data_IF_451670667947
#
_entry.id   IF_451670667947
#
_cell.length_a   1.000
_cell.length_b   1.000
_cell.length_c   1.000
_cell.angle_alpha   90.00
_cell.angle_beta   90.00
_cell.angle_gamma   90.00
#
_symmetry.space_group_name_H-M   'P 1'
#
loop_
_entity.id
_entity.type
_entity.pdbx_description
1 polymer ?
#
# COMPACT_ATOMS: atom_id res chain seq x y z
N UNK A 1 17.53 -47.55 -32.24
CA UNK A 1 17.97 -46.22 -32.09
C UNK A 1 17.09 -45.01 -31.58
N UNK A 2 16.36 -45.29 -32.80
CA UNK A 2 15.07 -44.16 -33.04
C UNK A 2 14.16 -43.95 -31.68
N UNK A 3 13.38 -44.93 -30.92
CA UNK A 3 12.71 -45.23 -30.10
C UNK A 3 13.60 -44.56 -28.78
N UNK A 4 14.75 -44.76 -28.55
CA UNK A 4 15.61 -44.33 -27.44
C UNK A 4 15.64 -43.06 -27.61
N UNK A 5 15.46 -42.20 -28.91
CA UNK A 5 15.96 -40.79 -28.95
C UNK A 5 14.69 -40.78 -28.55
N UNK A 6 13.23 -40.53 -28.90
CA UNK A 6 12.17 -40.36 -28.76
C UNK A 6 11.71 -39.94 -27.16
N UNK A 7 12.14 -41.14 -26.25
CA UNK A 7 11.81 -41.46 -25.23
C UNK A 7 13.22 -39.94 -24.42
N UNK A 8 14.07 -39.95 -24.62
CA UNK A 8 15.07 -38.65 -24.27
C UNK A 8 14.49 -37.36 -24.54
N UNK A 9 13.73 -37.33 -25.72
CA UNK A 9 12.98 -36.18 -26.11
C UNK A 9 11.83 -35.51 -25.41
N UNK A 10 11.08 -36.70 -24.94
CA UNK A 10 10.16 -36.74 -24.21
C UNK A 10 9.99 -36.46 -22.76
N UNK A 11 11.38 -37.19 -22.27
CA UNK A 11 11.97 -36.58 -20.88
C UNK A 11 12.58 -35.19 -20.78
N UNK A 12 13.35 -34.86 -21.96
CA UNK A 12 13.72 -33.49 -22.21
C UNK A 12 12.58 -32.87 -21.66
N UNK A 13 11.73 -32.69 -22.26
CA UNK A 13 10.48 -32.01 -22.11
C UNK A 13 9.37 -31.83 -21.15
N UNK A 14 9.40 -33.21 -20.09
CA UNK A 14 8.75 -33.36 -19.12
C UNK A 14 9.57 -32.95 -17.93
N UNK A 15 10.75 -32.66 -17.71
CA UNK A 15 11.73 -31.60 -16.98
C UNK A 15 11.67 -30.63 -17.35
N UNK A 16 11.36 -29.73 -18.23
CA UNK A 16 11.86 -28.44 -18.76
C UNK A 16 10.16 -28.05 -18.35
N UNK A 17 8.87 -28.73 -18.34
CA UNK A 17 7.76 -28.33 -17.71
C UNK A 17 7.84 -28.02 -16.25
N UNK A 18 8.31 -29.33 -15.98
CA UNK A 18 8.47 -29.32 -14.07
C UNK A 18 9.51 -28.07 -13.65
N UNK A 19 10.65 -27.71 -14.64
CA UNK A 19 11.66 -26.45 -13.98
C UNK A 19 10.99 -25.45 -13.86
N UNK A 20 9.92 -25.27 -15.06
CA UNK A 20 9.19 -23.78 -15.29
C UNK A 20 8.53 -23.53 -14.15
N UNK A 21 7.40 -24.82 -13.74
CA UNK A 21 5.87 -24.97 -13.06
C UNK A 21 6.84 -24.70 -12.01
N UNK A 22 8.14 -25.51 -11.01
CA UNK A 22 8.69 -24.94 -10.14
C UNK A 22 9.12 -23.42 -9.63
N UNK A 23 9.58 -23.36 -10.70
CA UNK A 23 9.89 -21.69 -10.92
C UNK A 23 9.49 -20.78 -10.21
N UNK A 24 8.04 -20.93 -11.22
CA UNK A 24 7.06 -20.13 -11.14
C UNK A 24 6.23 -19.98 -9.54
N UNK A 25 6.35 -21.32 -9.02
CA UNK A 25 5.77 -21.59 -8.02
C UNK A 25 6.63 -20.77 -6.76
N UNK A 26 7.88 -20.66 -6.94
CA UNK A 26 9.13 -20.12 -6.20
C UNK A 26 8.92 -18.66 -6.51
N UNK A 27 8.64 -17.97 -7.35
CA UNK A 27 8.93 -16.40 -7.78
C UNK A 27 7.67 -16.12 -6.85
N UNK A 28 6.25 -16.97 -6.77
CA UNK A 28 5.21 -16.53 -6.59
C UNK A 28 5.17 -16.76 -4.94
N UNK A 29 5.67 -17.55 -4.30
CA UNK A 29 6.16 -17.69 -2.80
C UNK A 29 6.99 -16.59 -2.60
N UNK A 30 7.76 -15.77 -3.20
CA UNK A 30 9.08 -15.07 -2.91
C UNK A 30 7.84 -13.76 -2.83
N UNK A 31 7.30 -13.40 -3.99
CA UNK A 31 6.26 -12.39 -3.86
C UNK A 31 5.74 -12.14 -2.71
N UNK A 32 4.46 -13.44 -2.30
CA UNK A 32 3.76 -14.03 -1.21
C UNK A 32 4.74 -13.34 -0.24
N UNK A 33 5.60 -13.99 0.13
CA UNK A 33 6.28 -13.66 1.38
C UNK A 33 6.95 -12.31 1.74
N UNK A 34 7.61 -11.56 0.54
CA UNK A 34 7.51 -10.06 0.41
C UNK A 34 6.55 -9.23 1.12
N UNK A 35 5.04 -9.55 0.52
CA UNK A 35 3.90 -8.67 0.81
C UNK A 35 3.53 -9.24 2.34
N UNK A 36 3.63 -10.59 2.52
CA UNK A 36 3.24 -11.06 4.07
C UNK A 36 4.43 -10.53 5.14
N UNK A 37 5.45 -10.36 4.38
CA UNK A 37 6.48 -9.83 5.63
C UNK A 37 6.08 -7.96 5.70
N UNK A 38 6.13 -7.51 4.88
CA UNK A 38 6.02 -6.12 4.74
C UNK A 38 4.77 -6.02 5.49
N UNK A 39 3.20 -6.32 5.03
CA UNK A 39 2.24 -6.57 5.98
C UNK A 39 2.41 -6.49 7.64
N UNK A 40 2.78 -7.51 8.07
CA UNK A 40 3.20 -8.28 9.15
C UNK A 40 3.85 -6.75 9.54
N UNK A 41 5.09 -6.71 9.17
CA UNK A 41 6.41 -5.37 9.51
C UNK A 41 5.69 -4.11 10.12
N UNK A 42 4.62 -3.72 9.19
CA UNK A 42 3.59 -2.66 9.44
C UNK A 42 2.55 -2.92 10.27
N UNK A 43 2.24 -3.81 10.56
CA UNK A 43 1.31 -4.45 12.01
C UNK A 43 2.48 -4.39 13.53
N UNK A 44 3.22 -4.57 13.34
CA UNK A 44 4.32 -4.55 14.11
C UNK A 44 4.84 -3.36 14.87
N UNK A 45 5.12 -2.42 13.71
CA UNK A 45 5.26 -0.78 13.49
C UNK A 45 4.09 0.09 13.58
N UNK A 46 3.26 -0.40 14.45
CA UNK A 46 1.94 0.83 14.70
C UNK A 46 2.49 1.92 15.13
N UNK A 47 3.00 2.95 13.99
CA UNK A 47 2.87 4.04 14.56
C UNK A 47 1.73 4.83 14.51
N UNK A 48 1.64 5.44 16.25
CA UNK A 48 0.36 5.77 16.56
C UNK A 48 0.40 7.05 15.52
N UNK A 49 -1.07 6.99 14.57
CA UNK A 49 -1.65 7.83 14.31
C UNK A 49 -1.22 9.00 15.04
N UNK A 50 -0.76 10.21 14.83
CA UNK A 50 -1.10 11.38 15.33
C UNK A 50 -2.28 11.67 15.72
N UNK A 51 -3.02 11.58 16.81
CA UNK A 51 -4.28 11.81 17.42
C UNK A 51 -4.70 13.58 16.51
N UNK A 52 -5.76 13.03 15.96
CA UNK A 52 -6.45 14.10 15.14
C UNK A 52 -7.04 15.06 15.69
N UNK A 53 -6.00 15.96 15.59
CA UNK A 53 -6.22 17.46 16.66
C UNK A 53 -7.12 18.02 15.57
N UNK A 54 -8.56 17.82 16.01
CA UNK A 54 -9.26 19.09 15.56
C UNK A 54 -9.32 20.20 16.13
N UNK A 55 -9.04 21.52 14.93
CA UNK A 55 -9.01 22.46 15.05
C UNK A 55 -10.52 22.97 15.61
N UNK A 56 -10.26 23.20 16.94
CA UNK A 56 -11.15 23.63 18.36
C UNK A 56 -11.69 25.29 17.23
N UNK A 57 -12.54 25.32 16.79
CA UNK A 57 -12.98 26.87 16.36
C UNK A 57 -12.47 27.50 17.25
N UNK A 58 -11.87 28.46 17.09
CA UNK A 58 -11.80 29.65 18.15
C UNK A 58 -12.99 30.55 17.65
N UNK A 59 -14.27 29.98 17.37
CA UNK A 59 -15.30 30.89 16.82
C UNK A 59 -16.43 31.21 18.25
N UNK A 60 -15.95 30.73 19.43
CA UNK A 60 -16.70 30.94 20.43
C UNK A 60 -16.03 32.14 21.45
N UNK A 61 -14.85 32.73 20.97
CA UNK A 61 -14.38 33.27 22.04
C UNK A 61 -14.16 34.92 21.21
N UNK A 62 -14.27 35.00 20.21
CA UNK A 62 -13.93 36.45 19.74
C UNK A 62 -15.43 36.84 19.50
N UNK A 63 -15.61 37.79 20.18
CA UNK A 63 -17.13 38.78 19.50
C UNK A 63 -16.74 39.64 18.18
N UNK A 64 -17.61 39.07 17.49
CA UNK A 64 -17.37 39.64 15.73
C UNK A 64 -17.69 41.07 16.40
N UNK A 65 -16.66 41.91 15.95
CA UNK A 65 -16.81 43.42 16.06
C UNK A 65 -17.37 44.15 14.78
N UNK A 66 -18.82 45.06 14.82
CA UNK A 66 -18.82 44.98 13.32
C UNK A 66 -19.34 46.40 13.77
N UNK A 67 -18.48 47.91 12.96
CA UNK A 67 -18.60 48.97 13.32
C UNK A 67 -18.73 50.08 12.17
N UNK A 68 -19.60 50.77 11.77
CA UNK A 68 -19.88 51.76 10.94
C UNK A 68 -18.97 52.98 10.99
N UNK A 69 -17.83 53.45 9.96
CA UNK A 69 -16.96 54.05 10.15
C UNK A 69 -17.64 55.83 9.52
N UNK A 70 -18.79 55.61 8.66
CA UNK A 70 -19.09 56.78 8.09
C UNK A 70 -19.15 56.89 6.45
N UNK A 71 -17.91 55.94 5.76
CA UNK A 71 -17.80 55.51 4.84
C UNK A 71 -17.86 54.04 4.59
N UNK A 72 -18.66 53.46 5.39
CA UNK A 72 -18.86 51.88 5.22
C UNK A 72 -18.84 51.29 6.45
N UNK A 73 -19.32 50.01 6.61
CA UNK A 73 -19.33 48.79 7.30
C UNK A 73 -18.24 48.04 7.32
N UNK A 74 -17.06 48.27 8.40
CA UNK A 74 -15.95 47.30 8.65
C UNK A 74 -16.47 45.80 9.68
N UNK A 75 -15.94 44.50 8.94
CA UNK A 75 -16.70 43.05 10.29
C UNK A 75 -15.28 43.13 10.16
N UNK A 76 -14.94 42.93 11.42
CA UNK A 76 -13.34 42.14 12.37
C UNK A 76 -13.67 40.93 12.49
N UNK A 77 -13.14 40.01 11.58
CA UNK A 77 -13.43 38.53 11.83
C UNK A 77 -12.71 37.89 12.36
#
# INVERSE_FOLDING_TARGET
MQNLRVFGLVGLGVVALMSTAVLTVSITLIAGAILSATLAFRMLTLRQKPVPVHARRRDEAKPMRVWNDGRGTIIDM
#
